data_IF_365591531498
#
_entry.id   IF_365591531498
#
_cell.length_a   1.000
_cell.length_b   1.000
_cell.length_c   1.000
_cell.angle_alpha   90.00
_cell.angle_beta   90.00
_cell.angle_gamma   90.00
#
_symmetry.space_group_name_H-M   'P 1'
#
loop_
_entity.id
_entity.type
_entity.pdbx_description
1 polymer ?
#
# COMPACT_ATOMS: atom_id res chain seq x y z
N UNK A 1 -2.25 -16.84 -15.16
CA UNK A 1 -2.96 -15.98 -14.14
C UNK A 1 -2.54 -14.27 -14.49
N UNK A 2 -3.29 -13.43 -14.54
CA UNK A 2 -2.74 -12.23 -14.81
C UNK A 2 -1.80 -12.02 -13.58
N UNK A 3 -1.02 -10.92 -13.87
CA UNK A 3 -0.50 -10.25 -13.07
C UNK A 3 -1.16 -9.24 -11.90
N UNK A 4 -0.76 -9.50 -11.15
CA UNK A 4 -1.62 -8.62 -9.83
C UNK A 4 -0.95 -6.98 -9.86
N UNK A 5 -2.22 -6.00 -9.93
CA UNK A 5 -1.59 -4.95 -10.15
C UNK A 5 -0.63 -4.57 -8.74
N UNK A 6 0.43 -3.52 -9.27
CA UNK A 6 1.37 -3.01 -8.23
C UNK A 6 0.86 -1.98 -7.63
N UNK A 7 0.76 -1.77 -6.11
CA UNK A 7 0.69 -0.68 -5.81
C UNK A 7 1.81 0.16 -5.21
N UNK A 8 1.80 1.25 -4.80
CA UNK A 8 2.97 1.91 -3.47
C UNK A 8 2.24 2.95 -3.37
N UNK A 9 2.48 2.85 -1.72
CA UNK A 9 1.41 4.08 -1.15
C UNK A 9 2.41 4.69 -0.28
N UNK A 10 2.35 6.63 -0.72
CA UNK A 10 2.90 7.40 0.34
C UNK A 10 1.94 7.36 1.43
N UNK A 11 3.21 8.31 1.91
CA UNK A 11 2.36 8.09 3.79
C UNK A 11 2.09 7.11 4.65
N UNK A 12 2.06 5.96 4.39
CA UNK A 12 2.38 4.50 4.24
C UNK A 12 1.59 4.50 6.00
N UNK A 13 2.56 5.07 6.86
CA UNK A 13 2.36 5.42 8.20
C UNK A 13 1.26 5.91 8.85
N UNK A 14 0.93 7.05 8.24
CA UNK A 14 -0.47 7.64 8.21
C UNK A 14 -1.52 7.11 8.75
N UNK A 15 -2.68 7.37 9.61
CA UNK A 15 -3.94 6.88 9.44
C UNK A 15 -4.21 6.19 8.24
N UNK A 16 -4.79 6.53 7.00
CA UNK A 16 -5.18 6.47 6.26
C UNK A 16 -4.23 5.41 5.47
N UNK A 17 -3.10 5.95 5.29
CA UNK A 17 -1.97 5.18 4.62
C UNK A 17 -1.94 3.32 5.26
N UNK A 18 -1.90 3.65 6.75
CA UNK A 18 -2.56 2.17 7.49
C UNK A 18 -3.51 1.26 6.78
N UNK A 19 -4.79 1.75 6.59
CA UNK A 19 -6.35 1.41 6.15
C UNK A 19 -5.48 0.89 4.69
N UNK A 20 -4.92 1.65 3.84
CA UNK A 20 -4.58 1.51 2.18
C UNK A 20 -4.09 0.11 2.20
N UNK A 21 -2.82 0.00 2.88
CA UNK A 21 -1.96 -1.03 3.18
C UNK A 21 -2.84 -2.35 3.72
N UNK A 22 -3.86 -2.37 4.61
CA UNK A 22 -4.44 -3.53 4.92
C UNK A 22 -5.64 -4.16 3.59
N UNK A 23 -6.56 -2.79 2.75
CA UNK A 23 -7.06 -3.17 1.76
C UNK A 23 -5.99 -3.46 0.40
N UNK A 24 -4.68 -3.50 0.65
CA UNK A 24 -4.40 -3.91 -0.79
C UNK A 24 -3.81 -5.14 -0.17
N UNK A 25 -3.52 -5.59 0.68
CA UNK A 25 -3.07 -6.92 1.20
C UNK A 25 -4.41 -7.95 1.14
N UNK A 26 -5.56 -7.54 1.15
CA UNK A 26 -6.60 -8.07 1.46
C UNK A 26 -7.50 -8.55 -0.09
N UNK A 27 -6.92 -7.95 -1.35
CA UNK A 27 -7.15 -7.99 -2.21
C UNK A 27 -6.50 -8.87 -3.32
N UNK A 28 -6.64 -9.86 -3.46
CA UNK A 28 -5.50 -11.11 -4.12
C UNK A 28 -4.95 -10.30 -5.64
N UNK A 29 -5.47 -9.76 -6.40
CA UNK A 29 -5.44 -9.02 -7.60
C UNK A 29 -4.82 -8.16 -7.68
N UNK A 30 -4.18 -7.05 -6.00
CA UNK A 30 -3.04 -6.40 -5.67
C UNK A 30 -2.34 -7.09 -5.20
N UNK A 31 -1.12 -6.26 -5.64
CA UNK A 31 0.53 -6.53 -4.88
C UNK A 31 1.10 -5.08 -4.11
N UNK A 32 0.94 -5.21 -3.19
CA UNK A 32 1.84 -4.13 -2.21
C UNK A 32 3.58 -4.36 -2.71
N UNK A 33 3.80 -3.08 -3.60
CA UNK A 33 5.24 -2.81 -4.53
C UNK A 33 6.32 -2.14 -3.48
N UNK A 34 5.75 -1.12 -2.84
CA UNK A 34 6.31 -0.37 -1.94
C UNK A 34 5.43 0.63 -0.89
N UNK A 35 6.61 1.20 0.14
CA UNK A 35 5.64 2.11 1.10
C UNK A 35 6.54 3.13 1.65
N UNK A 36 5.90 4.17 1.74
CA UNK A 36 7.16 5.32 1.84
C UNK A 36 6.67 6.45 3.06
N UNK A 37 7.14 7.22 3.49
CA UNK A 37 6.82 7.51 4.96
C UNK A 37 7.67 8.59 4.67
N UNK A 38 7.59 10.06 5.14
CA UNK A 38 8.35 11.45 5.29
C UNK A 38 8.95 11.28 6.63
N UNK A 39 10.27 11.07 7.12
CA UNK A 39 10.14 11.53 8.79
C UNK A 39 10.02 12.83 8.92
N UNK A 40 9.16 12.90 10.45
CA UNK A 40 8.83 14.05 10.96
C UNK A 40 7.34 14.66 10.52
N UNK A 41 6.78 13.85 9.52
CA UNK A 41 5.56 14.52 9.37
C UNK A 41 4.54 14.09 10.14
#
# INVERSE_FOLDING_TARGET
MPQPLRIAIAGALGRMGRQMVEAVVADPRLALAARFHRPGA
#
